data_IF_381236280336
#
_entry.id   IF_381236280336
#
_cell.length_a   1.000
_cell.length_b   1.000
_cell.length_c   1.000
_cell.angle_alpha   90.00
_cell.angle_beta   90.00
_cell.angle_gamma   90.00
#
_symmetry.space_group_name_H-M   'P 1'
#
loop_
_entity.id
_entity.type
_entity.pdbx_description
1 polymer ?
#
# COMPACT_ATOMS: atom_id res chain seq x y z
N UNK A 1 -1.91 20.72 -21.03
CA UNK A 1 -2.45 19.95 -20.18
C UNK A 1 -4.22 19.60 -20.56
N UNK A 2 -5.00 18.89 -20.74
CA UNK A 2 -6.14 18.58 -21.12
C UNK A 2 -6.74 18.41 -19.11
N UNK A 3 -7.07 19.16 -18.51
CA UNK A 3 -7.66 19.19 -17.10
C UNK A 3 -8.80 18.28 -17.27
N UNK A 4 -9.28 17.72 -16.60
CA UNK A 4 -10.45 16.84 -16.29
C UNK A 4 -11.49 17.60 -15.55
N UNK A 5 -12.75 17.62 -15.61
CA UNK A 5 -13.87 18.00 -14.22
C UNK A 5 -14.08 17.44 -13.51
N UNK A 6 -14.80 17.55 -12.73
CA UNK A 6 -15.55 17.17 -11.56
C UNK A 6 -16.54 16.01 -12.11
N UNK A 7 -17.49 16.11 -13.47
CA UNK A 7 -18.00 15.10 -13.91
C UNK A 7 -16.72 13.93 -14.67
N UNK A 8 -15.92 14.27 -15.22
CA UNK A 8 -14.69 13.27 -15.44
C UNK A 8 -14.28 12.41 -14.83
N UNK A 9 -14.73 12.78 -12.59
CA UNK A 9 -13.34 11.75 -12.42
C UNK A 9 -14.68 10.43 -11.82
N UNK A 10 -13.48 9.76 -12.11
CA UNK A 10 -14.18 7.68 -12.34
C UNK A 10 -13.03 7.11 -11.53
N UNK A 11 -11.95 7.14 -10.75
CA UNK A 11 -11.14 7.01 -9.52
C UNK A 11 -10.85 7.99 -8.52
N UNK A 12 -11.03 7.04 -7.12
CA UNK A 12 -10.46 7.73 -5.87
C UNK A 12 -9.64 6.94 -5.40
N UNK A 13 -7.99 7.50 -5.05
CA UNK A 13 -7.41 7.12 -3.67
C UNK A 13 -7.70 7.51 -2.89
N UNK A 14 -8.43 6.57 -1.86
CA UNK A 14 -9.13 6.99 -0.44
C UNK A 14 -7.70 6.53 0.78
N UNK A 15 -7.17 7.76 1.15
CA UNK A 15 -5.99 7.12 2.51
C UNK A 15 -6.97 7.66 4.06
N UNK A 16 -8.04 6.66 4.28
CA UNK A 16 -8.82 7.28 5.08
C UNK A 16 -8.29 7.10 6.67
N UNK A 17 -6.86 7.15 6.42
CA UNK A 17 -6.15 7.08 7.91
C UNK A 17 -5.04 7.60 8.31
N UNK A 18 -4.46 8.23 8.83
CA UNK A 18 -2.76 8.46 9.41
C UNK A 18 -2.67 7.19 9.93
N UNK A 19 -2.99 6.60 10.77
CA UNK A 19 -2.23 5.53 11.66
C UNK A 19 -2.37 4.55 11.36
N UNK A 20 -1.14 3.55 11.89
CA UNK A 20 -0.96 2.50 11.43
C UNK A 20 -0.13 1.71 12.70
N UNK A 21 -0.84 0.29 13.35
CA UNK A 21 0.23 -0.01 14.64
C UNK A 21 1.73 -1.20 13.84
N UNK A 22 1.62 -0.92 12.29
CA UNK A 22 3.37 -1.20 12.03
C UNK A 22 4.39 -0.25 11.72
N UNK A 23 5.45 -0.35 11.64
CA UNK A 23 6.29 0.15 11.91
C UNK A 23 7.90 0.01 10.48
N UNK A 24 7.27 -0.45 9.14
CA UNK A 24 7.49 -0.95 7.81
C UNK A 24 9.35 -0.02 8.10
N UNK A 25 10.25 -0.07 7.86
CA UNK A 25 11.63 0.92 8.13
C UNK A 25 11.76 1.67 6.86
N UNK A 26 11.10 0.96 5.62
CA UNK A 26 11.68 1.95 4.68
C UNK A 26 10.05 2.26 3.65
N UNK A 27 8.90 2.70 5.17
CA UNK A 27 7.58 3.39 4.97
C UNK A 27 7.60 4.89 5.12
N UNK A 28 7.08 5.88 4.28
CA UNK A 28 7.18 6.99 4.54
C UNK A 28 6.38 7.51 5.81
N UNK A 29 5.73 7.26 6.41
CA UNK A 29 4.85 7.17 7.74
C UNK A 29 5.89 7.17 8.69
N UNK A 30 7.21 6.63 8.65
CA UNK A 30 7.83 6.38 9.88
C UNK A 30 9.58 6.96 9.50
N UNK A 31 10.25 7.51 10.51
CA UNK A 31 11.58 7.81 10.02
C UNK A 31 12.24 6.56 10.33
N UNK A 32 12.80 5.43 9.09
CA UNK A 32 13.71 4.33 9.13
C UNK A 32 12.83 2.85 10.07
N UNK A 33 11.72 2.94 10.54
CA UNK A 33 10.60 2.26 11.40
C UNK A 33 10.99 2.30 12.36
N UNK A 34 11.56 3.79 13.02
CA UNK A 34 11.54 4.43 14.40
C UNK A 34 10.22 4.69 14.89
N UNK A 35 10.74 6.74 14.95
CA UNK A 35 9.55 7.69 15.53
C UNK A 35 8.42 7.86 14.04
N UNK A 36 7.30 8.13 14.17
CA UNK A 36 6.59 8.34 13.49
C UNK A 36 7.21 9.88 12.89
N UNK A 37 6.50 9.97 11.00
CA UNK A 37 7.12 11.09 10.60
C UNK A 37 6.63 12.06 11.35
N UNK A 38 7.33 12.60 11.83
CA UNK A 38 7.04 14.36 12.44
C UNK A 38 5.83 15.28 11.65
N UNK A 39 5.90 14.87 9.75
CA UNK A 39 4.67 15.96 9.40
C UNK A 39 3.56 15.54 8.99
N UNK A 40 3.57 14.06 10.15
CA UNK A 40 1.86 13.16 10.28
C UNK A 40 0.94 14.37 11.18
N UNK A 41 -0.26 14.18 11.00
CA UNK A 41 -0.96 14.68 12.00
C UNK A 41 -0.90 16.17 12.29
N UNK A 42 -1.89 16.73 13.24
CA UNK A 42 -1.41 18.21 13.29
C UNK A 42 -1.59 18.31 15.22
N UNK A 43 -2.19 19.23 16.15
CA UNK A 43 -1.87 19.38 17.49
C UNK A 43 -2.90 17.92 17.91
N UNK A 44 -3.93 18.10 17.28
CA UNK A 44 -4.72 17.07 17.89
C UNK A 44 -4.55 15.68 17.78
N UNK A 45 -3.76 15.40 16.68
CA UNK A 45 -3.43 14.03 16.43
C UNK A 45 -3.52 13.63 15.12
N UNK A 46 -2.87 12.30 14.81
CA UNK A 46 -3.12 11.57 13.31
C UNK A 46 -4.10 11.57 13.04
N UNK A 47 -4.75 11.81 11.83
CA UNK A 47 -6.14 12.52 11.31
C UNK A 47 -6.64 10.67 10.63
N UNK A 48 -8.06 10.69 10.91
CA UNK A 48 -8.96 9.42 10.29
C UNK A 48 -10.16 10.39 9.76
N UNK A 49 -10.49 9.44 8.84
CA UNK A 49 -12.34 10.07 8.44
C UNK A 49 -12.93 8.99 8.68
N UNK A 50 -14.36 9.55 9.13
CA UNK A 50 -15.46 8.89 9.68
C UNK A 50 -16.38 8.50 8.36
N UNK A 51 -17.18 7.71 8.06
CA UNK A 51 -18.63 7.33 7.36
C UNK A 51 -18.86 8.59 6.96
N UNK A 52 -19.07 9.60 8.20
CA UNK A 52 -19.54 11.29 7.57
C UNK A 52 -19.17 11.93 6.98
N UNK A 53 -17.69 12.14 7.55
CA UNK A 53 -16.94 13.21 6.57
C UNK A 53 -16.76 12.15 5.01
N UNK A 54 -16.68 10.88 5.12
CA UNK A 54 -16.78 10.18 3.49
C UNK A 54 -18.27 11.00 2.60
N UNK A 55 -19.11 10.81 3.23
CA UNK A 55 -20.21 11.10 2.92
C UNK A 55 -20.56 12.41 2.36
N UNK A 56 -19.91 13.46 3.29
CA UNK A 56 -20.10 14.65 2.71
C UNK A 56 -18.52 14.63 1.87
N UNK A 57 -17.89 14.17 1.17
CA UNK A 57 -17.16 15.20 0.83
C UNK A 57 -17.41 13.83 -0.63
N UNK A 58 -17.64 12.79 -1.14
CA UNK A 58 -18.08 12.02 -1.63
C UNK A 58 -19.25 11.44 -1.68
N UNK A 59 -20.46 12.61 -1.99
CA UNK A 59 -21.78 12.21 -1.47
C UNK A 59 -22.27 11.40 -3.15
N UNK A 60 -23.58 10.68 -2.51
CA UNK A 60 -24.28 9.62 -3.40
C UNK A 60 -23.60 9.75 -5.24
N UNK A 61 -24.03 11.09 -5.68
CA UNK A 61 -24.42 11.04 -7.08
C UNK A 61 -22.98 11.20 -7.20
N UNK A 62 -21.96 11.34 -6.66
CA UNK A 62 -20.62 11.83 -7.26
C UNK A 62 -19.85 10.47 -6.97
N UNK A 63 -20.37 9.16 -6.03
CA UNK A 63 -20.35 8.15 -5.90
C UNK A 63 -20.79 6.93 -6.88
N UNK A 64 -21.86 7.69 -7.68
CA UNK A 64 -22.60 6.81 -8.55
C UNK A 64 -21.66 6.66 -9.98
N UNK A 65 -20.90 7.90 -9.98
CA UNK A 65 -20.09 8.05 -11.40
C UNK A 65 -18.46 7.50 -11.14
N UNK A 66 -18.64 6.54 -10.38
CA UNK A 66 -16.71 6.06 -10.36
C UNK A 66 -16.92 4.92 -10.71
N UNK A 67 -15.97 4.58 -11.18
CA UNK A 67 -15.74 3.19 -11.65
C UNK A 67 -14.81 2.13 -10.52
N UNK A 68 -13.99 3.01 -10.16
CA UNK A 68 -13.32 2.21 -8.66
C UNK A 68 -13.03 3.87 -7.32
N UNK A 69 -12.65 2.66 -6.34
CA UNK A 69 -12.32 2.85 -5.23
C UNK A 69 -11.04 2.67 -4.52
N UNK A 70 -9.82 3.11 -4.24
CA UNK A 70 -8.76 2.12 -3.47
C UNK A 70 -8.80 2.69 -2.14
N UNK A 71 -8.62 1.97 -1.07
CA UNK A 71 -7.71 2.41 -0.29
C UNK A 71 -6.56 1.84 -0.28
N UNK A 72 -5.33 2.31 -0.49
CA UNK A 72 -4.02 2.14 -0.22
C UNK A 72 -3.14 3.34 0.84
N UNK A 73 -2.82 2.92 2.22
CA UNK A 73 -2.11 4.09 3.28
C UNK A 73 -0.80 4.44 2.32
N UNK A 74 -0.85 5.63 1.97
CA UNK A 74 0.36 6.29 1.83
C UNK A 74 1.52 6.27 3.13
N UNK A 75 0.58 6.93 4.48
CA UNK A 75 1.10 6.91 5.81
C UNK A 75 0.12 5.77 6.76
N UNK A 76 -1.22 5.56 6.70
CA UNK A 76 -2.15 4.82 7.43
C UNK A 76 -1.97 3.52 7.01
N UNK A 77 -3.09 2.46 7.58
CA UNK A 77 -3.10 0.93 6.82
C UNK A 77 -4.84 1.66 7.35
N UNK A 78 -5.78 1.37 6.29
CA UNK A 78 -7.44 1.32 6.17
C UNK A 78 -7.62 0.30 7.62
N UNK A 79 -7.27 -0.64 7.92
CA UNK A 79 -7.50 -1.69 9.16
C UNK A 79 -7.51 -0.83 10.37
N UNK A 80 -6.94 0.23 10.31
CA UNK A 80 -6.64 1.01 11.74
C UNK A 80 -7.70 1.70 11.94
N UNK A 81 -8.68 2.74 10.95
CA UNK A 81 -9.58 3.41 10.91
C UNK A 81 -10.86 2.36 11.45
N UNK A 82 -10.90 3.14 12.46
CA UNK A 82 -12.57 2.72 13.23
C UNK A 82 -13.68 1.95 12.38
N UNK A 83 -14.10 3.17 11.20
CA UNK A 83 -14.79 3.09 10.47
C UNK A 83 -15.28 2.49 8.73
N UNK A 84 -13.77 1.66 8.21
CA UNK A 84 -13.33 1.56 7.05
C UNK A 84 -14.49 0.70 6.84
N UNK A 85 -15.24 -0.31 7.12
CA UNK A 85 -15.93 -1.17 6.86
C UNK A 85 -17.57 -0.43 6.96
N UNK A 86 -18.08 0.43 7.35
CA UNK A 86 -19.02 1.33 7.19
C UNK A 86 -18.79 2.12 5.87
N UNK A 87 -17.57 2.42 5.63
CA UNK A 87 -16.93 3.06 4.84
C UNK A 87 -17.49 2.42 3.07
N UNK A 88 -16.94 1.20 3.65
CA UNK A 88 -17.23 0.20 2.26
C UNK A 88 -18.35 -0.11 2.04
N UNK A 89 -19.26 -0.30 3.03
CA UNK A 89 -20.90 -0.91 3.02
C UNK A 89 -21.55 0.72 2.48
N UNK A 90 -21.12 1.50 2.35
CA UNK A 90 -21.67 2.93 2.22
C UNK A 90 -21.04 3.02 0.86
N UNK A 91 -20.20 3.13 0.30
CA UNK A 91 -19.81 2.90 -1.07
C UNK A 91 -20.61 1.70 -1.91
N UNK A 92 -20.35 0.86 -1.16
CA UNK A 92 -21.40 -0.48 -2.30
C UNK A 92 -22.42 -0.05 -2.25
N UNK A 93 -23.42 0.31 -1.35
CA UNK A 93 -24.91 0.64 -1.14
C UNK A 93 -25.01 1.91 -2.30
N UNK A 94 -24.41 2.45 -2.53
CA UNK A 94 -24.27 3.96 -3.03
C UNK A 94 -24.09 3.24 -5.22
N UNK A 95 -23.08 2.99 -4.79
CA UNK A 95 -22.70 2.08 -6.66
C UNK A 95 -22.14 0.76 -6.17
N UNK A 96 -23.19 -0.30 -6.41
CA UNK A 96 -23.15 -1.81 -6.45
C UNK A 96 -21.92 -2.47 -7.55
N UNK A 97 -22.02 -1.26 -8.56
CA UNK A 97 -20.95 -1.90 -10.08
C UNK A 97 -19.15 -1.43 -9.94
N UNK A 98 -19.18 -0.32 -8.84
CA UNK A 98 -17.99 0.13 -8.46
C UNK A 98 -17.07 -0.90 -7.63
N UNK A 99 -15.74 -0.70 -8.52
CA UNK A 99 -14.94 -1.99 -8.12
C UNK A 99 -13.68 -1.19 -7.11
N UNK A 100 -14.06 -2.32 -5.47
CA UNK A 100 -14.14 -1.76 -4.13
C UNK A 100 -12.21 -2.29 -3.89
N UNK A 101 -11.37 -1.56 -3.55
CA UNK A 101 -10.24 -2.88 -3.31
C UNK A 101 -9.65 -1.36 -2.11
N UNK A 102 -8.52 -2.31 -1.17
CA UNK A 102 -7.77 -1.54 -0.20
C UNK A 102 -6.53 -2.90 -0.09
N UNK A 103 -5.60 -2.29 0.22
CA UNK A 103 -4.00 -2.51 0.77
C UNK A 103 -4.02 -2.75 2.07
N UNK A 104 -3.25 -3.92 2.79
CA UNK A 104 -3.05 -3.73 3.98
C UNK A 104 -1.98 -4.67 4.71
N UNK A 105 -1.70 -4.78 5.74
CA UNK A 105 -0.64 -5.57 6.45
C UNK A 105 -1.47 -6.57 7.74
N UNK A 106 -3.00 -6.56 6.98
CA UNK A 106 -3.65 -7.16 7.79
C UNK A 106 -3.40 -8.08 9.29
N UNK A 107 -2.80 -7.21 10.17
CA UNK A 107 -2.05 -7.22 11.51
C UNK A 107 -3.17 -7.01 12.55
N UNK A 108 -4.74 -6.52 12.31
CA UNK A 108 -5.57 -5.61 12.94
C UNK A 108 -6.63 -6.30 12.46
N UNK A 109 -8.36 -5.86 13.56
CA UNK A 109 -9.56 -6.83 13.57
C UNK A 109 -9.34 -8.22 13.60
N UNK A 110 -10.60 -8.50 14.04
CA UNK A 110 -10.84 -9.83 14.01
C UNK A 110 -11.16 -10.61 13.34
N UNK A 111 -11.77 -11.28 13.13
CA UNK A 111 -11.91 -12.75 11.47
C UNK A 111 -13.55 -12.29 11.28
N UNK A 112 -14.64 -12.23 12.15
CA UNK A 112 -15.57 -11.61 11.89
C UNK A 112 -15.38 -10.42 10.92
N UNK A 113 -14.96 -9.43 11.15
CA UNK A 113 -14.68 -8.28 10.50
C UNK A 113 -14.13 -8.52 9.11
N UNK A 114 -13.42 -9.19 8.84
CA UNK A 114 -12.63 -9.96 7.69
C UNK A 114 -13.57 -10.51 6.75
N UNK A 115 -14.40 -11.35 7.32
CA UNK A 115 -15.60 -12.11 6.80
C UNK A 115 -16.48 -11.11 6.37
N UNK A 116 -16.83 -10.05 7.18
CA UNK A 116 -17.95 -9.14 6.63
C UNK A 116 -17.75 -8.40 5.85
N UNK A 117 -16.24 -7.97 5.24
CA UNK A 117 -15.53 -7.52 4.62
C UNK A 117 -15.43 -8.38 3.26
N UNK A 118 -15.58 -9.21 3.49
CA UNK A 118 -15.45 -10.16 2.26
C UNK A 118 -16.86 -10.00 1.25
N UNK A 119 -17.31 -10.51 1.99
CA UNK A 119 -19.26 -10.65 2.08
C UNK A 119 -19.64 -8.58 1.06
N UNK A 120 -19.08 -7.38 1.89
CA UNK A 120 -19.66 -6.69 1.36
C UNK A 120 -18.48 -6.04 0.02
N UNK A 121 -17.25 -6.48 -0.25
CA UNK A 121 -16.80 -6.53 -1.36
C UNK A 121 -17.01 -7.20 -2.24
N UNK A 122 -17.27 -8.76 -2.44
CA UNK A 122 -18.11 -9.60 -3.29
C UNK A 122 -17.09 -9.95 -4.35
N UNK A 123 -17.73 -9.81 -5.66
CA UNK A 123 -17.02 -10.10 -7.36
C UNK A 123 -16.58 -9.03 -7.42
N UNK A 124 -16.96 -7.96 -7.04
CA UNK A 124 -16.32 -6.28 -7.55
C UNK A 124 -15.85 -5.42 -6.48
N UNK A 125 -14.74 -6.48 -5.86
CA UNK A 125 -13.22 -5.83 -4.86
C UNK A 125 -12.37 -6.75 -5.14
N UNK A 126 -11.23 -6.85 -3.74
CA UNK A 126 -10.50 -7.28 -3.62
C UNK A 126 -9.33 -6.58 -2.27
N UNK A 127 -9.29 -7.93 -1.43
CA UNK A 127 -8.10 -6.80 -0.64
C UNK A 127 -6.24 -7.37 -1.13
N UNK A 128 -5.33 -6.92 -0.90
CA UNK A 128 -4.22 -6.87 -1.01
C UNK A 128 -3.26 -6.68 0.46
N UNK A 129 -3.35 -8.39 0.21
CA UNK A 129 -2.35 -8.59 1.80
C UNK A 129 -0.51 -8.12 1.27
N UNK A 130 -0.36 -7.36 2.14
CA UNK A 130 0.81 -7.06 1.74
C UNK A 130 2.08 -8.18 3.30
N UNK A 131 2.43 -9.21 2.72
CA UNK A 131 3.53 -10.09 3.27
C UNK A 131 4.73 -9.99 2.54
N UNK A 132 5.81 -10.03 3.45
CA UNK A 132 7.25 -9.99 2.42
C UNK A 132 7.21 -10.45 3.14
N UNK A 133 7.77 -11.90 3.48
CA UNK A 133 7.92 -13.08 3.85
C UNK A 133 7.16 -14.20 4.64
N UNK A 134 7.61 -14.83 4.97
CA UNK A 134 6.80 -16.43 5.71
C UNK A 134 6.52 -15.73 7.04
N UNK A 135 6.96 -16.73 7.84
CA UNK A 135 6.97 -16.51 9.59
C UNK A 135 7.59 -16.21 10.47
N UNK A 136 9.29 -16.66 9.98
CA UNK A 136 10.09 -16.63 10.50
C UNK A 136 10.92 -15.40 9.49
N UNK A 137 10.16 -14.62 8.57
CA UNK A 137 10.59 -13.59 8.26
C UNK A 137 10.50 -12.04 8.13
N UNK A 138 8.85 -12.56 7.76
CA UNK A 138 8.19 -11.16 7.42
C UNK A 138 7.98 -10.21 8.45
N UNK A 139 8.13 -10.58 10.09
CA UNK A 139 8.38 -9.60 11.11
C UNK A 139 9.37 -8.60 10.43
N UNK A 140 11.11 -9.13 9.60
CA UNK A 140 12.11 -8.24 9.52
C UNK A 140 11.38 -7.25 8.77
N UNK A 141 10.64 -6.73 8.33
CA UNK A 141 10.20 -6.07 7.56
C UNK A 141 8.99 -5.16 7.83
N UNK A 142 7.78 -6.36 7.90
CA UNK A 142 6.83 -5.59 8.65
C UNK A 142 7.20 -5.62 10.29
N UNK A 143 7.90 -4.96 10.96
CA UNK A 143 7.93 -4.62 11.92
C UNK A 143 6.58 -4.18 12.75
N UNK A 144 5.90 -5.01 13.86
CA UNK A 144 4.89 -4.51 14.92
C UNK A 144 3.68 -5.23 13.79
N UNK A 145 3.96 -6.34 12.92
CA UNK A 145 2.95 -6.63 12.55
C UNK A 145 2.72 -8.55 13.08
N UNK A 146 2.08 -8.84 14.19
CA UNK A 146 1.92 -10.48 14.40
C UNK A 146 1.27 -11.22 13.01
N UNK A 147 2.62 -11.98 12.82
CA UNK A 147 2.05 -13.46 11.71
C UNK A 147 0.84 -14.11 11.97
N UNK A 148 0.58 -14.53 12.50
CA UNK A 148 -0.49 -15.91 12.92
C UNK A 148 -1.28 -15.07 12.78
N UNK A 149 -1.88 -14.01 13.49
CA UNK A 149 -2.86 -12.80 13.28
C UNK A 149 -3.39 -12.44 12.08
N UNK A 150 -2.19 -11.78 11.46
CA UNK A 150 -2.67 -11.33 9.96
C UNK A 150 -2.63 -12.22 8.86
N UNK A 151 -2.02 -13.57 9.00
CA UNK A 151 -2.18 -15.07 8.39
C UNK A 151 -3.70 -15.44 8.54
N UNK A 152 -4.06 -15.38 9.75
CA UNK A 152 -5.58 -15.51 10.09
C UNK A 152 -6.13 -14.99 9.24
N UNK A 153 -6.21 -13.59 9.90
CA UNK A 153 -6.89 -12.65 8.69
C UNK A 153 -7.20 -12.63 7.27
N UNK A 154 -6.47 -13.14 6.51
CA UNK A 154 -6.49 -13.46 5.53
C UNK A 154 -6.95 -14.33 5.06
N UNK A 155 -7.08 -15.80 5.83
CA UNK A 155 -7.73 -16.92 5.60
C UNK A 155 -9.30 -16.83 5.51
N UNK A 156 -9.63 -15.75 6.77
CA UNK A 156 -11.01 -15.47 7.40
C UNK A 156 -11.28 -15.13 6.03
N UNK A 157 -10.94 -13.85 5.59
CA UNK A 157 -11.11 -13.14 3.95
C UNK A 157 -11.73 -14.47 3.02
N UNK A 158 -10.49 -14.59 2.82
CA UNK A 158 -10.68 -16.17 1.93
C UNK A 158 -11.84 -17.01 1.93
N UNK A 159 -11.66 -17.54 3.12
CA UNK A 159 -13.05 -18.76 3.49
C UNK A 159 -14.14 -17.70 3.53
N UNK A 160 -14.67 -16.34 3.34
CA UNK A 160 -15.92 -16.46 3.35
C UNK A 160 -15.79 -15.77 1.70
N UNK A 161 -15.12 -16.14 0.62
CA UNK A 161 -15.09 -16.09 -0.70
C UNK A 161 -14.61 -14.80 -1.17
N UNK A 162 -14.05 -14.07 -0.48
CA UNK A 162 -12.97 -12.61 -0.63
C UNK A 162 -11.94 -13.10 -1.58
N UNK A 163 -11.74 -11.96 -2.43
CA UNK A 163 -10.58 -12.20 -3.63
C UNK A 163 -9.70 -11.52 -3.08
N UNK A 164 -8.09 -12.13 -2.64
CA UNK A 164 -7.24 -11.68 -1.90
C UNK A 164 -5.91 -11.95 -2.74
N UNK A 165 -5.18 -11.14 -2.97
CA UNK A 165 -3.92 -10.94 -3.83
C UNK A 165 -2.96 -10.83 -2.28
N UNK A 166 -1.66 -11.35 -3.03
CA UNK A 166 -0.79 -11.39 -2.04
C UNK A 166 0.62 -10.64 -2.47
N UNK A 167 0.89 -9.51 -1.82
CA UNK A 167 2.36 -8.73 -2.25
C UNK A 167 3.24 -9.22 -1.39
N UNK A 168 4.45 -9.44 -2.11
CA UNK A 168 5.58 -9.66 -1.50
C UNK A 168 6.31 -8.87 -1.93
N UNK A 169 7.08 -7.87 -1.26
CA UNK A 169 8.38 -7.38 -1.68
C UNK A 169 9.76 -8.14 -1.32
N UNK A 170 10.51 -8.37 -2.29
CA UNK A 170 11.47 -9.02 -1.96
C UNK A 170 12.77 -8.27 -1.58
N UNK A 171 13.56 -8.84 -0.77
CA UNK A 171 14.29 -8.16 0.16
C UNK A 171 15.48 -9.43 -0.24
N UNK A 172 17.38 -9.21 0.26
CA UNK A 172 17.75 -10.91 0.85
C UNK A 172 17.37 -11.47 1.67
N UNK A 173 16.87 -10.96 2.33
CA UNK A 173 16.42 -11.97 3.61
C UNK A 173 15.46 -12.85 3.59
N UNK A 174 14.34 -12.43 2.50
CA UNK A 174 13.25 -13.34 1.85
C UNK A 174 13.12 -13.91 0.83
N UNK A 175 13.95 -13.63 -0.05
CA UNK A 175 13.95 -13.98 -0.96
C UNK A 175 14.02 -15.38 -1.89
N UNK A 176 14.71 -16.36 -0.58
CA UNK A 176 14.75 -17.51 -0.37
C UNK A 176 13.40 -18.54 -0.67
N UNK A 177 12.63 -17.57 -0.03
CA UNK A 177 11.34 -17.92 -0.07
C UNK A 177 9.85 -17.53 -0.96
N UNK A 178 10.49 -17.06 -1.86
CA UNK A 178 9.68 -16.47 -2.91
C UNK A 178 8.62 -18.25 -3.40
N UNK A 179 9.58 -19.06 -3.74
CA UNK A 179 8.89 -20.07 -4.49
C UNK A 179 7.73 -20.60 -3.85
N UNK A 180 8.42 -20.85 -2.40
CA UNK A 180 7.39 -21.31 -1.43
C UNK A 180 5.75 -20.48 -0.79
N UNK A 181 6.33 -19.35 -1.06
CA UNK A 181 5.39 -18.78 -0.67
C UNK A 181 4.35 -18.35 -1.90
N UNK A 182 4.78 -18.36 -2.62
CA UNK A 182 3.94 -18.60 -3.94
C UNK A 182 2.74 -20.11 -4.13
N UNK A 183 3.75 -21.17 -3.61
CA UNK A 183 2.83 -22.38 -3.81
C UNK A 183 1.91 -22.43 -2.65
N UNK A 184 2.35 -21.64 -1.38
CA UNK A 184 1.16 -21.29 -0.14
C UNK A 184 0.47 -20.38 -0.53
N UNK A 185 0.56 -19.73 -1.25
CA UNK A 185 -0.67 -18.66 -1.86
C UNK A 185 -1.66 -19.81 -2.67
N UNK A 186 -1.37 -20.28 -3.49
CA UNK A 186 -1.85 -21.11 -4.26
C UNK A 186 -2.80 -21.82 -3.59
N UNK A 187 -2.54 -22.81 -2.84
CA UNK A 187 -2.59 -23.67 -1.58
C UNK A 187 -3.71 -23.06 -1.09
N UNK A 188 -3.41 -21.90 -0.46
CA UNK A 188 -4.27 -21.59 0.44
C UNK A 188 -5.89 -20.55 -0.46
N UNK A 189 -6.25 -20.50 -1.47
CA UNK A 189 -6.59 -19.82 -2.35
C UNK A 189 -6.44 -18.36 -2.56
N UNK A 190 -5.08 -17.92 -2.75
CA UNK A 190 -5.31 -16.46 -2.71
C UNK A 190 -5.03 -16.25 -4.60
N UNK A 191 -6.28 -15.66 -4.87
CA UNK A 191 -6.08 -15.35 -6.54
C UNK A 191 -4.81 -14.97 -7.24
N UNK A 192 -4.04 -14.26 -6.61
CA UNK A 192 -2.86 -13.21 -6.81
C UNK A 192 -1.76 -13.58 -5.90
N UNK A 193 -0.62 -14.22 -6.53
CA UNK A 193 0.74 -13.81 -5.58
C UNK A 193 1.54 -12.78 -6.63
N UNK A 194 1.85 -11.62 -5.90
CA UNK A 194 2.83 -10.55 -6.81
C UNK A 194 4.24 -10.61 -6.14
N UNK A 195 5.10 -10.97 -6.47
CA UNK A 195 6.41 -10.82 -6.41
C UNK A 195 7.18 -9.12 -6.51
N UNK A 196 7.24 -8.39 -5.55
CA UNK A 196 7.26 -7.36 -6.30
C UNK A 196 9.15 -7.04 -6.08
N UNK A 197 10.17 -6.42 -7.07
CA UNK A 197 11.23 -6.08 -7.10
C UNK A 197 11.23 -4.39 -6.28
N UNK A 198 11.68 -4.38 -5.05
CA UNK A 198 11.34 -3.66 -4.92
C UNK A 198 12.79 -2.02 -5.27
N UNK A 199 11.96 -1.21 -5.71
CA UNK A 199 13.09 0.08 -5.80
C UNK A 199 13.56 1.24 -4.93
N UNK A 200 13.06 0.37 -3.64
CA UNK A 200 13.00 1.77 -2.17
C UNK A 200 15.14 1.84 -1.92
N UNK A 201 15.64 1.10 -2.67
CA UNK A 201 17.37 1.31 -2.65
C UNK A 201 18.01 2.63 -2.80
N UNK A 202 17.10 2.76 -4.23
CA UNK A 202 17.35 4.40 -5.05
C UNK A 202 17.80 5.73 -4.35
N UNK A 203 16.92 5.93 -3.19
CA UNK A 203 17.00 6.71 -2.41
C UNK A 203 18.09 7.18 -1.89
N UNK A 204 18.48 5.37 -0.77
CA UNK A 204 19.81 5.39 0.22
C UNK A 204 20.98 5.09 -0.88
N UNK A 205 20.94 4.84 -2.06
CA UNK A 205 22.25 4.83 -2.88
C UNK A 205 22.34 6.01 -3.55
N UNK A 206 21.65 7.15 -4.17
CA UNK A 206 21.59 8.34 -3.92
C UNK A 206 22.69 8.95 -2.81
N UNK A 207 21.71 8.89 -1.64
CA UNK A 207 22.83 9.57 -0.47
C UNK A 207 23.60 8.41 0.41
N UNK A 208 23.86 7.75 0.13
CA UNK A 208 24.69 6.82 0.75
C UNK A 208 25.93 6.16 0.09
N UNK A 209 25.70 6.30 -1.40
CA UNK A 209 26.33 4.91 -2.33
C UNK A 209 26.21 3.51 -2.02
N UNK A 210 25.60 3.20 -1.26
CA UNK A 210 25.06 1.93 -0.85
C UNK A 210 23.53 1.53 -0.97
N UNK A 211 23.50 0.29 -1.99
CA UNK A 211 22.14 -0.14 -1.79
C UNK A 211 21.42 -0.98 -0.56
N UNK A 212 21.83 -0.07 0.72
CA UNK A 212 20.96 -0.85 1.81
C UNK A 212 20.46 0.05 2.71
N UNK A 213 19.96 -0.17 3.81
CA UNK A 213 18.75 0.03 4.74
C UNK A 213 18.57 0.04 6.44
N UNK A 214 19.21 0.61 6.79
CA UNK A 214 19.44 0.57 8.37
C UNK A 214 18.05 0.82 9.17
N UNK A 215 17.31 -0.34 9.88
CA UNK A 215 16.40 -0.43 10.08
C UNK A 215 16.69 -0.09 11.76
N UNK A 216 15.22 0.43 11.93
CA UNK A 216 15.27 1.19 13.45
C UNK A 216 13.90 0.58 14.53
N UNK A 217 13.95 0.10 15.46
CA UNK A 217 12.62 0.29 16.32
C UNK A 217 12.23 1.55 16.94
N UNK A 218 11.17 2.01 17.63
CA UNK A 218 10.38 2.40 17.77
C UNK A 218 10.85 3.18 19.10
N UNK A 219 12.14 2.71 19.38
CA UNK A 219 12.97 3.41 20.51
C UNK A 219 14.06 4.43 19.93
N UNK A 220 14.32 4.08 18.75
CA UNK A 220 15.27 4.19 18.03
C UNK A 220 16.71 3.56 17.88
N UNK A 221 16.24 2.45 18.62
CA UNK A 221 17.60 1.48 18.52
C UNK A 221 17.43 0.68 17.29
N UNK A 222 18.71 0.42 16.26
CA UNK A 222 19.20 -0.25 15.60
C UNK A 222 18.26 -2.09 15.21
N UNK A 223 17.96 -2.06 14.27
CA UNK A 223 17.84 -3.32 13.92
C UNK A 223 18.23 -4.00 12.76
N UNK A 224 17.86 -5.02 11.79
CA UNK A 224 18.63 -5.52 11.26
C UNK A 224 18.96 -4.48 9.77
N UNK A 225 19.96 -4.62 8.97
CA UNK A 225 20.47 -4.14 7.48
C UNK A 225 19.52 -5.01 6.73
N UNK A 226 18.73 -3.74 6.53
CA UNK A 226 17.69 -4.49 4.75
C UNK A 226 18.83 -4.14 3.91
N UNK A 227 19.06 -5.30 2.83
CA UNK A 227 19.62 -5.11 1.52
C UNK A 227 18.65 -5.94 0.28
N UNK A 228 19.61 -5.19 -0.58
CA UNK A 228 18.24 -5.72 -1.91
C UNK A 228 18.71 -7.17 -1.95
N UNK A 229 18.03 -7.64 -2.60
CA UNK A 229 18.10 -9.39 -3.06
C UNK A 229 19.53 -9.33 -3.97
N UNK A 230 20.01 -10.56 -3.27
CA UNK A 230 21.36 -11.02 -3.82
C UNK A 230 21.31 -11.72 -5.60
N UNK A 231 19.76 -12.87 -6.01
CA UNK A 231 19.40 -13.13 -7.17
C UNK A 231 19.12 -11.61 -8.01
N UNK A 232 19.91 -12.06 -9.28
CA UNK A 232 19.55 -10.98 -10.39
C UNK A 232 18.19 -10.96 -10.69
N UNK A 233 17.44 -11.86 -10.98
CA UNK A 233 16.05 -11.91 -11.08
C UNK A 233 15.36 -11.25 -10.24
N UNK A 234 15.25 -11.08 -9.07
CA UNK A 234 14.59 -10.55 -8.05
C UNK A 234 15.46 -8.77 -8.04
N UNK A 235 16.17 -8.36 -8.45
CA UNK A 235 16.88 -7.12 -8.42
C UNK A 235 15.60 -5.91 -8.89
N UNK A 236 15.73 -5.10 -9.06
CA UNK A 236 15.05 -3.79 -9.17
C UNK A 236 16.15 -2.89 -10.00
N UNK A 237 16.04 -2.96 -11.76
CA UNK A 237 16.83 -2.28 -12.17
C UNK A 237 16.60 -0.70 -12.61
N UNK A 238 15.63 0.00 -12.03
CA UNK A 238 15.46 1.04 -11.81
C UNK A 238 16.65 2.06 -11.41
N UNK A 239 17.57 1.97 -11.00
CA UNK A 239 18.66 2.55 -10.30
C UNK A 239 19.34 2.53 -11.55
N UNK A 240 20.10 1.41 -12.50
CA UNK A 240 21.46 1.27 -12.89
C UNK A 240 20.44 1.93 -14.62
N UNK A 241 19.03 2.26 -14.70
CA UNK A 241 18.41 2.58 -15.58
C UNK A 241 18.46 3.86 -15.56
N UNK A 242 18.39 4.65 -14.51
CA UNK A 242 18.49 6.09 -14.25
C UNK A 242 19.71 6.46 -14.34
N UNK A 243 20.74 6.30 -13.80
CA UNK A 243 22.00 6.13 -14.18
C UNK A 243 22.97 6.35 -15.62
N UNK A 244 21.98 5.36 -16.47
CA UNK A 244 22.24 5.08 -17.65
C UNK A 244 21.18 6.37 -18.62
N UNK A 245 20.12 6.93 -18.22
CA UNK A 245 19.72 8.30 -18.36
C UNK A 245 20.87 9.11 -17.95
N UNK A 246 21.25 9.45 -17.08
CA UNK A 246 21.78 10.52 -16.61
C UNK A 246 23.50 10.45 -18.03
N UNK A 247 24.06 9.23 -17.64
CA UNK A 247 25.24 9.15 -18.53
C UNK A 247 24.67 9.95 -20.02
N UNK A 248 23.34 9.31 -20.35
CA UNK A 248 23.10 9.21 -22.24
C UNK A 248 22.55 11.07 -22.13
N UNK A 249 22.22 11.91 -21.12
CA UNK A 249 21.78 13.07 -21.20
C UNK A 249 22.69 14.18 -20.73
N UNK A 250 23.49 13.64 -20.21
CA UNK A 250 24.08 14.23 -19.18
C UNK A 250 23.32 14.92 -17.37
N UNK A 251 22.09 14.82 -17.43
CA UNK A 251 21.31 14.85 -16.00
C UNK A 251 20.12 14.35 -16.03
N UNK A 252 19.47 14.15 -15.16
CA UNK A 252 18.09 13.53 -15.24
C UNK A 252 17.26 14.79 -15.50
N UNK A 253 17.32 15.68 -15.36
CA UNK A 253 17.09 17.56 -15.84
C UNK A 253 16.65 17.45 -16.95
N UNK A 254 17.97 17.54 -17.33
CA UNK A 254 18.51 17.43 -18.73
C UNK A 254 17.27 16.27 -19.89
N UNK A 255 17.28 15.14 -19.34
CA UNK A 255 16.23 14.42 -19.98
C UNK A 255 15.22 15.05 -19.51
N UNK A 256 14.34 15.16 -18.51
CA UNK A 256 12.91 15.47 -18.37
C UNK A 256 12.48 17.21 -19.54
N UNK A 257 13.64 17.62 -19.68
CA UNK A 257 13.28 18.46 -20.79
C UNK A 257 13.20 18.26 -22.04
N UNK A 258 13.72 16.94 -22.62
CA UNK A 258 13.18 16.63 -23.69
C UNK A 258 11.98 15.32 -23.69
N UNK A 259 11.60 14.85 -22.79
CA UNK A 259 10.67 13.90 -22.80
C UNK A 259 9.20 14.42 -22.52
N UNK A 260 8.04 13.79 -23.32
CA UNK A 260 6.61 14.20 -23.01
C UNK A 260 6.37 13.43 -21.97
N UNK A 261 6.08 13.76 -20.79
CA UNK A 261 5.47 13.53 -19.46
C UNK A 261 3.93 13.39 -19.59
N UNK A 262 3.58 12.26 -19.35
CA UNK A 262 2.50 11.89 -19.44
C UNK A 262 1.79 11.78 -17.85
N UNK A 263 0.59 12.85 -17.41
CA UNK A 263 0.22 12.80 -15.93
C UNK A 263 -0.59 11.09 -15.87
N UNK A 264 -0.28 10.39 -15.08
CA UNK A 264 -1.35 9.39 -15.06
C UNK A 264 -2.51 9.52 -14.38
N UNK A 265 -2.50 10.12 -13.31
CA UNK A 265 -4.10 10.81 -12.51
C UNK A 265 -4.63 11.54 -13.74
N UNK A 266 -4.01 12.59 -14.65
CA UNK A 266 -5.04 12.84 -15.28
C UNK A 266 -5.44 11.81 -16.54
N UNK A 267 -4.78 10.90 -17.01
CA UNK A 267 -4.89 10.02 -18.09
C UNK A 267 -6.09 8.97 -17.05
N UNK A 268 -6.07 8.85 -15.91
CA UNK A 268 -6.97 7.79 -15.22
C UNK A 268 -7.99 8.82 -14.67
N UNK A 269 -8.24 9.63 -15.08
CA UNK A 269 -9.22 10.74 -14.32
C UNK A 269 -9.52 10.16 -13.09
N UNK A 270 -8.73 10.52 -12.20
CA UNK A 270 -8.53 10.04 -10.58
C UNK A 270 -7.98 11.08 -10.16
N UNK A 271 -8.71 11.37 -8.44
CA UNK A 271 -8.20 12.21 -7.60
C UNK A 271 -7.39 11.00 -6.08
N UNK A 272 -6.83 12.07 -5.85
CA UNK A 272 -6.33 11.31 -4.04
C UNK A 272 -7.27 12.13 -3.17
N UNK A 273 -7.56 11.37 -1.93
CA UNK A 273 -8.33 12.09 -1.21
C UNK A 273 -7.36 11.99 0.41
N UNK A 274 -6.86 12.37 1.00
CA UNK A 274 -5.81 12.38 2.03
C UNK A 274 -6.71 12.43 3.40
N UNK A 275 -6.44 11.67 4.70
CA UNK A 275 -7.12 11.39 5.73
C UNK A 275 -7.20 12.63 6.61
N UNK A 276 -6.84 14.14 6.07
CA UNK A 276 -7.23 15.29 6.43
C UNK A 276 -8.60 16.27 5.18
N UNK A 277 -9.15 15.07 4.19
CA UNK A 277 -10.06 15.30 4.22
C UNK A 277 -9.60 16.34 2.90
N UNK A 278 -8.27 16.73 2.35
CA UNK A 278 -8.03 17.04 1.24
C UNK A 278 -7.72 16.88 0.14
N UNK A 279 -7.84 17.41 -0.79
CA UNK A 279 -7.88 16.74 -2.42
C UNK A 279 -6.64 17.08 -3.42
#
# INVERSE_FOLDING_TARGET
MNLYNYEDIRAVHLEITEKCQASCPMCDRNVKGGRDNPNLGDKNGLHELTVADVQKILPPEFVKQLDRLYMCGNFGDPIIANETLEVFKYLREQNPNMWLNMNTNAGAKKEDWWIELAKTLGDKGHVTFSFDGLADTNHLYRQGVNWDIAWRNALAFIGAGGRAHWDYLIFAHNEHQVEEAEAIAKDKGFFKFIPKKTGRFFSTMRKTGKEEHQAMNRKGEEQQLLQKPKEVKFQNTATKDIIKLEEKHGSLEKYFDNVKIKCKVAAEKSMYLSAEGLI
#
